data_IF_882739877320
#
_entry.id   IF_882739877320
#
_cell.length_a   1.000
_cell.length_b   1.000
_cell.length_c   1.000
_cell.angle_alpha   90.00
_cell.angle_beta   90.00
_cell.angle_gamma   90.00
#
_symmetry.space_group_name_H-M   'P 1'
#
loop_
_entity.id
_entity.type
_entity.pdbx_description
1 polymer ?
#
# COMPACT_ATOMS: atom_id res chain seq x y z
N UNK A 1 23.43 8.66 -6.38
CA UNK A 1 24.18 9.40 -7.02
C UNK A 1 24.18 11.23 -6.46
N UNK A 2 23.69 11.63 -5.53
CA UNK A 2 23.46 12.73 -5.15
C UNK A 2 22.67 13.68 -5.78
N UNK A 3 22.27 12.93 -7.14
CA UNK A 3 21.14 13.80 -8.23
C UNK A 3 20.01 14.32 -7.98
N UNK A 4 19.58 13.18 -6.29
CA UNK A 4 18.34 13.94 -5.55
C UNK A 4 18.96 14.25 -4.05
N UNK A 5 17.49 14.81 -3.11
CA UNK A 5 18.11 14.67 -1.95
C UNK A 5 17.35 14.16 -1.02
N UNK A 6 15.89 13.68 -1.70
CA UNK A 6 15.02 13.22 -1.14
C UNK A 6 13.88 12.74 -1.84
N UNK A 7 13.40 11.64 -1.57
CA UNK A 7 11.99 10.95 -2.36
C UNK A 7 10.92 10.01 -1.37
N UNK A 8 10.35 10.12 -2.22
CA UNK A 8 8.73 9.51 -1.21
C UNK A 8 8.57 7.98 -1.97
N UNK A 9 8.71 6.83 -0.99
CA UNK A 9 9.03 5.69 -1.86
C UNK A 9 8.03 4.91 -1.14
N UNK A 10 8.22 3.77 -1.44
CA UNK A 10 7.49 2.21 -0.62
C UNK A 10 8.31 1.40 -0.01
N UNK A 11 8.05 1.30 1.38
CA UNK A 11 9.00 0.27 2.20
C UNK A 11 9.58 -1.02 1.54
N UNK A 12 8.79 -1.36 0.87
CA UNK A 12 8.77 -2.92 -0.02
C UNK A 12 10.07 -2.59 -0.94
N UNK A 13 10.67 -1.55 -1.24
CA UNK A 13 11.66 -0.85 -2.16
C UNK A 13 12.85 -0.36 -1.20
N UNK A 14 12.48 0.04 -0.41
CA UNK A 14 13.79 0.98 -0.01
C UNK A 14 14.27 0.28 1.90
N UNK A 15 13.38 -0.63 2.12
CA UNK A 15 13.58 -1.37 3.61
C UNK A 15 15.26 -2.02 3.40
N UNK A 16 15.51 -2.53 2.46
CA UNK A 16 16.81 -3.46 2.29
C UNK A 16 18.08 -2.41 2.63
N UNK A 17 17.45 -1.10 1.67
CA UNK A 17 18.86 -0.14 2.31
C UNK A 17 18.46 1.02 3.34
N UNK A 18 17.50 1.06 3.85
CA UNK A 18 17.41 1.91 5.35
C UNK A 18 18.00 0.65 6.28
N UNK A 19 17.29 -0.94 6.08
CA UNK A 19 18.21 -1.61 7.08
C UNK A 19 19.99 -1.61 6.85
N UNK A 20 20.61 -1.79 5.87
CA UNK A 20 21.78 -1.50 5.69
C UNK A 20 22.90 -0.07 5.84
N UNK A 21 21.66 0.78 6.13
CA UNK A 21 22.07 2.03 6.71
C UNK A 21 22.79 3.02 5.65
N UNK A 22 22.21 2.59 4.05
CA UNK A 22 22.89 3.09 2.63
C UNK A 22 21.94 4.28 2.78
N UNK A 23 20.62 4.46 3.04
CA UNK A 23 19.73 5.10 3.09
C UNK A 23 19.06 5.91 4.02
N UNK A 24 18.79 7.19 4.75
CA UNK A 24 18.07 7.54 6.01
C UNK A 24 16.21 7.59 5.34
N UNK A 25 15.73 6.74 6.25
CA UNK A 25 14.85 7.38 6.29
C UNK A 25 14.42 8.07 7.73
N UNK A 26 12.96 8.87 7.10
CA UNK A 26 12.89 9.87 7.88
C UNK A 26 11.65 9.09 9.06
N UNK A 27 10.13 8.78 8.26
CA UNK A 27 8.91 8.34 8.53
C UNK A 27 8.19 7.48 7.66
N UNK A 28 7.08 7.04 8.38
CA UNK A 28 6.38 5.86 7.01
C UNK A 28 4.94 6.77 7.37
N UNK A 29 4.91 6.53 6.24
CA UNK A 29 2.95 7.78 6.45
C UNK A 29 1.93 6.81 6.11
N UNK A 30 2.61 5.69 7.37
CA UNK A 30 1.08 4.65 7.79
C UNK A 30 0.54 5.25 8.97
N UNK A 31 -0.75 4.73 9.40
CA UNK A 31 -0.95 4.93 10.65
C UNK A 31 -0.20 4.02 11.96
N UNK A 32 0.39 2.90 11.88
CA UNK A 32 1.47 2.35 13.15
C UNK A 32 2.54 1.98 12.11
N UNK A 33 3.98 1.84 12.84
CA UNK A 33 5.54 1.64 12.50
C UNK A 33 5.12 0.66 11.36
N UNK A 34 6.30 0.52 10.68
CA UNK A 34 5.58 -0.67 9.88
C UNK A 34 7.16 -1.58 10.52
N UNK A 35 6.86 -3.03 10.33
CA UNK A 35 7.30 -4.10 11.32
C UNK A 35 8.54 -4.58 10.29
N UNK A 36 8.80 -4.39 9.09
CA UNK A 36 10.06 -4.01 8.69
C UNK A 36 10.96 -3.22 9.00
N UNK A 37 10.94 -1.89 9.32
CA UNK A 37 11.44 -0.54 9.85
C UNK A 37 10.70 -0.28 11.10
N UNK A 38 11.12 -1.42 12.21
CA UNK A 38 10.33 -0.74 13.66
C UNK A 38 10.72 0.75 14.11
N UNK A 39 12.13 0.63 13.77
CA UNK A 39 12.65 2.06 14.92
C UNK A 39 12.58 3.45 13.77
N UNK A 40 11.65 3.56 12.58
CA UNK A 40 11.50 4.52 11.79
C UNK A 40 10.03 5.32 12.11
N UNK A 41 9.67 5.91 12.47
CA UNK A 41 8.76 6.68 13.02
C UNK A 41 7.43 7.19 12.17
N UNK A 42 6.46 6.80 12.57
CA UNK A 42 5.15 7.53 11.69
C UNK A 42 5.16 8.54 11.19
N UNK A 43 4.47 9.17 10.55
CA UNK A 43 4.59 10.73 10.19
C UNK A 43 3.83 11.60 11.14
N UNK A 44 2.81 10.94 11.80
CA UNK A 44 2.16 11.36 13.10
C UNK A 44 3.09 11.49 14.51
N UNK A 45 3.47 10.59 14.46
CA UNK A 45 5.10 10.64 15.41
C UNK A 45 5.81 11.73 15.08
N UNK A 46 6.19 11.89 14.06
CA UNK A 46 7.16 13.00 12.96
C UNK A 46 6.66 14.46 12.95
N UNK A 47 5.37 14.76 13.93
CA UNK A 47 4.43 15.80 13.88
C UNK A 47 3.63 16.60 12.62
N UNK A 48 3.24 14.91 11.73
CA UNK A 48 2.28 15.48 10.28
C UNK A 48 1.42 14.70 10.17
N UNK A 49 0.23 14.04 11.73
CA UNK A 49 -0.65 13.72 11.38
C UNK A 49 -1.66 13.43 10.15
N UNK A 50 -1.78 14.23 9.51
CA UNK A 50 -2.88 15.12 8.86
C UNK A 50 -1.88 13.60 7.02
N UNK A 51 -0.51 13.42 7.20
CA UNK A 51 0.19 13.27 6.26
C UNK A 51 -0.07 11.65 6.65
N UNK A 52 -1.06 10.80 5.75
CA UNK A 52 -1.31 9.22 5.76
C UNK A 52 -1.45 9.11 4.21
N UNK A 53 -0.26 8.14 3.67
CA UNK A 53 -0.44 7.66 2.05
C UNK A 53 -0.29 6.51 2.04
N UNK A 54 -1.10 5.86 1.85
CA UNK A 54 0.00 4.03 1.68
C UNK A 54 -0.66 3.68 0.26
N UNK A 55 0.63 2.83 -0.15
CA UNK A 55 0.24 2.35 -1.80
C UNK A 55 -0.11 0.76 -1.39
N UNK A 56 -1.75 0.61 -2.19
CA UNK A 56 -2.13 -0.89 -2.17
C UNK A 56 -2.28 -1.06 -3.35
N UNK A 57 -1.90 -2.86 -3.40
CA UNK A 57 -2.43 -3.56 -4.63
C UNK A 57 -3.57 -4.74 -4.27
N UNK A 58 -4.08 -4.66 -5.98
CA UNK A 58 -5.38 -5.05 -5.64
C UNK A 58 -5.22 -6.03 -7.16
N UNK A 59 -6.11 -7.06 -7.32
CA UNK A 59 -6.47 -7.80 -8.36
C UNK A 59 -7.80 -7.74 -9.01
N UNK A 60 -8.00 -6.93 -10.03
CA UNK A 60 -8.87 -6.82 -10.35
C UNK A 60 -9.22 -7.73 -12.32
N UNK A 61 -10.59 -7.80 -11.85
CA UNK A 61 -10.94 -8.54 -13.77
C UNK A 61 -11.42 -7.80 -14.57
N UNK A 62 -11.77 -8.38 -16.13
CA UNK A 62 -12.22 -6.97 -16.90
C UNK A 62 -13.68 -7.19 -16.71
N UNK A 63 -14.38 -5.78 -16.76
CA UNK A 63 -15.40 -5.87 -16.81
C UNK A 63 -16.48 -6.97 -17.93
N UNK A 64 -17.62 -7.14 -17.14
CA UNK A 64 -18.10 -8.58 -17.05
C UNK A 64 -18.10 -9.71 -17.81
N UNK A 65 -16.27 -10.19 -16.48
CA UNK A 65 -16.25 -11.21 -16.19
C UNK A 65 -17.63 -11.92 -15.10
N UNK A 66 -17.51 -12.85 -15.49
CA UNK A 66 -18.93 -13.97 -14.79
C UNK A 66 -18.78 -14.11 -13.11
N UNK A 67 -19.25 -13.81 -12.17
CA UNK A 67 -19.62 -13.62 -10.82
C UNK A 67 -18.77 -15.04 -10.37
N UNK A 68 -18.99 -16.16 -10.91
CA UNK A 68 -18.30 -17.26 -10.64
C UNK A 68 -16.94 -17.57 -10.73
N UNK A 69 -16.57 -17.05 -11.44
CA UNK A 69 -15.26 -16.68 -12.62
C UNK A 69 -14.23 -15.68 -10.88
N UNK A 70 -14.85 -14.46 -10.93
CA UNK A 70 -14.32 -14.01 -9.67
C UNK A 70 -14.60 -14.33 -8.63
N UNK A 71 -15.87 -14.80 -8.16
CA UNK A 71 -15.68 -15.87 -6.81
C UNK A 71 -14.42 -17.03 -6.78
N UNK A 72 -14.00 -17.15 -8.03
CA UNK A 72 -12.84 -18.39 -7.63
C UNK A 72 -11.63 -17.70 -7.81
N UNK A 73 -11.73 -16.66 -8.36
CA UNK A 73 -10.42 -15.66 -8.32
C UNK A 73 -9.67 -15.34 -6.98
N UNK A 74 -11.22 -14.72 -6.28
CA UNK A 74 -10.84 -14.57 -4.91
C UNK A 74 -10.97 -15.41 -3.90
N UNK A 75 -11.60 -16.69 -3.92
CA UNK A 75 -11.09 -17.67 -3.08
C UNK A 75 -9.87 -18.57 -3.15
N UNK A 76 -9.00 -18.17 -4.91
CA UNK A 76 -7.91 -18.75 -4.69
C UNK A 76 -6.37 -17.99 -4.08
N UNK A 77 -7.03 -16.67 -4.21
CA UNK A 77 -6.30 -15.22 -3.61
C UNK A 77 -6.19 -15.20 -2.06
N UNK A 78 -7.46 -15.48 -1.31
CA UNK A 78 -7.14 -15.42 -0.06
C UNK A 78 -6.90 -17.11 0.49
N UNK A 79 -6.71 -17.97 -0.51
CA UNK A 79 -5.93 -19.12 0.38
C UNK A 79 -4.58 -18.87 0.02
N UNK A 80 -4.13 -18.43 -0.85
CA UNK A 80 -2.89 -17.80 -1.55
C UNK A 80 -2.37 -16.76 -0.02
N UNK A 81 -2.96 -15.37 0.32
CA UNK A 81 -2.59 -14.60 1.64
C UNK A 81 -3.10 -15.53 3.00
N UNK A 82 -3.63 -16.57 3.15
CA UNK A 82 -3.69 -17.55 4.30
C UNK A 82 -2.27 -18.48 3.93
N UNK A 83 -1.51 -18.46 3.41
CA UNK A 83 -0.59 -19.08 3.80
C UNK A 83 0.82 -19.08 4.07
N UNK A 84 1.17 -20.02 4.94
CA UNK A 84 2.45 -19.24 5.81
C UNK A 84 3.80 -18.35 5.02
N UNK A 85 4.34 -19.16 3.61
CA UNK A 85 5.11 -19.14 3.19
C UNK A 85 5.00 -17.14 2.44
N UNK A 86 3.99 -16.77 1.89
CA UNK A 86 3.53 -16.27 1.25
C UNK A 86 3.25 -15.06 2.53
N UNK A 87 2.93 -15.00 4.03
CA UNK A 87 3.02 -14.55 4.81
C UNK A 87 4.44 -13.99 5.51
N UNK A 88 4.96 -14.94 5.36
CA UNK A 88 6.77 -14.81 5.78
C UNK A 88 6.96 -13.97 4.30
N UNK A 89 7.11 -14.15 3.62
CA UNK A 89 7.53 -13.34 2.31
C UNK A 89 6.74 -11.80 2.16
N UNK A 90 5.55 -11.70 2.23
CA UNK A 90 5.43 -9.97 2.46
C UNK A 90 5.65 -9.63 3.66
N UNK A 91 5.54 -10.17 5.11
CA UNK A 91 6.15 -9.58 5.90
C UNK A 91 7.32 -8.88 5.85
N UNK A 92 8.57 -9.73 5.10
CA UNK A 92 10.18 -9.41 4.76
C UNK A 92 9.99 -8.71 4.19
N UNK A 93 9.48 -8.42 3.20
CA UNK A 93 9.15 -7.06 2.61
C UNK A 93 8.94 -5.74 3.16
N UNK A 94 8.38 -5.95 4.31
CA UNK A 94 7.23 -5.35 4.98
C UNK A 94 6.13 -4.75 4.12
N UNK A 95 5.41 -5.87 3.47
CA UNK A 95 3.86 -5.76 3.19
C UNK A 95 3.07 -6.01 4.07
N UNK A 96 1.96 -5.53 4.32
CA UNK A 96 1.06 -5.64 5.16
C UNK A 96 0.03 -6.20 4.61
N UNK A 97 -0.65 -7.35 4.98
CA UNK A 97 -1.23 -8.34 4.41
C UNK A 97 -3.29 -6.97 5.04
N UNK A 98 -3.95 -7.17 3.90
CA UNK A 98 -5.13 -6.68 3.73
C UNK A 98 -5.71 -6.76 5.04
N UNK A 99 -7.03 -6.01 5.53
CA UNK A 99 -7.85 -6.59 6.43
C UNK A 99 -8.79 -7.82 5.83
N UNK A 100 -9.68 -8.42 6.48
CA UNK A 100 -10.42 -9.95 6.06
C UNK A 100 -11.64 -8.82 4.89
N UNK A 101 -12.26 -8.37 5.68
CA UNK A 101 -13.32 -7.32 4.92
C UNK A 101 -12.78 -6.60 3.50
N UNK A 102 -11.58 -6.26 3.35
CA UNK A 102 -10.92 -6.21 2.16
C UNK A 102 -10.60 -7.10 1.26
N UNK A 103 -10.34 -8.19 1.62
CA UNK A 103 -10.08 -9.16 0.99
C UNK A 103 -11.11 -9.72 0.05
N UNK A 104 -12.40 -9.05 -0.11
CA UNK A 104 -13.54 -9.64 -0.74
C UNK A 104 -13.52 -8.48 -1.86
N UNK A 105 -14.73 -8.68 -3.23
CA UNK A 105 -14.79 -8.21 -3.95
C UNK A 105 -15.54 -6.55 -3.24
N UNK A 106 -16.99 -7.26 -2.44
CA UNK A 106 -17.65 -5.99 -2.83
C UNK A 106 -16.67 -4.55 -1.37
N UNK A 107 -15.93 -5.52 -0.32
CA UNK A 107 -14.48 -4.48 0.23
C UNK A 107 -13.82 -3.68 -0.94
N UNK A 108 -13.13 -4.56 -1.70
CA UNK A 108 -12.42 -3.83 -2.63
C UNK A 108 -13.11 -2.59 -3.31
N UNK A 109 -13.95 -2.76 -4.03
CA UNK A 109 -15.31 -1.84 -4.37
C UNK A 109 -15.06 -0.58 -3.62
N UNK A 110 -15.38 -1.28 -2.25
CA UNK A 110 -15.81 0.27 -1.42
C UNK A 110 -14.56 1.05 -0.92
N UNK A 111 -13.51 0.31 -1.12
CA UNK A 111 -11.98 0.75 -0.38
C UNK A 111 -11.47 1.66 -1.88
N UNK A 112 -12.04 1.38 -2.74
CA UNK A 112 -11.67 1.83 -4.46
C UNK A 112 -12.12 3.38 -4.79
N UNK A 113 -13.85 3.30 -3.73
CA UNK A 113 -14.38 4.08 -3.83
C UNK A 113 -14.51 5.32 -3.08
N UNK A 114 -13.85 4.63 -1.93
CA UNK A 114 -13.47 6.15 -0.90
C UNK A 114 -11.97 6.85 -1.06
N UNK A 115 -11.54 5.91 -1.64
CA UNK A 115 -9.87 6.26 -2.07
C UNK A 115 -10.03 7.57 -3.48
N UNK A 116 -11.02 6.99 -4.53
CA UNK A 116 -11.39 8.34 -5.41
C UNK A 116 -11.98 9.59 -4.95
N UNK A 117 -12.58 9.36 -3.78
CA UNK A 117 -13.57 10.59 -3.00
C UNK A 117 -12.29 11.00 -2.85
N UNK A 118 -11.64 10.72 -1.49
CA UNK A 118 -10.37 11.02 -0.89
C UNK A 118 -8.84 11.53 -1.67
N UNK A 119 -8.79 11.28 -2.89
CA UNK A 119 -7.72 11.94 -4.07
C UNK A 119 -7.90 12.65 -4.63
N UNK A 120 -9.92 12.97 -4.82
CA UNK A 120 -10.14 13.89 -6.01
C UNK A 120 -9.91 15.32 -5.65
N UNK A 121 -9.98 15.79 -4.98
CA UNK A 121 -10.18 16.99 -4.28
C UNK A 121 -8.74 17.33 -3.88
N UNK A 122 -7.99 16.21 -3.66
CA UNK A 122 -6.13 16.64 -3.61
C UNK A 122 -5.60 16.79 -5.37
N UNK A 123 -5.91 16.12 -5.92
CA UNK A 123 -5.40 16.06 -7.50
C UNK A 123 -6.20 16.81 -8.46
N UNK A 124 -6.91 17.59 -7.85
CA UNK A 124 -7.34 19.02 -8.46
C UNK A 124 -6.60 19.78 -7.98
N UNK A 125 -6.83 20.63 -6.29
CA UNK A 125 -6.03 21.42 -5.75
C UNK A 125 -4.70 21.45 -6.50
N UNK A 126 -3.94 20.17 -6.48
CA UNK A 126 -2.65 20.12 -7.35
C UNK A 126 -2.46 20.52 -8.71
N UNK A 127 -3.75 20.50 -8.91
CA UNK A 127 -3.59 21.27 -10.89
C UNK A 127 -2.79 19.64 -11.49
N UNK A 128 -2.89 18.56 -11.21
CA UNK A 128 -2.41 17.47 -11.47
C UNK A 128 -3.54 17.04 -12.69
N UNK A 129 -3.60 16.84 -14.31
CA UNK A 129 -4.12 16.43 -15.09
C UNK A 129 -3.31 15.47 -15.73
N UNK A 130 -4.54 14.08 -16.42
CA UNK A 130 -3.77 12.97 -17.01
C UNK A 130 -3.48 13.38 -18.37
N UNK A 131 -2.16 13.15 -18.75
CA UNK A 131 -1.60 13.56 -19.97
C UNK A 131 -2.55 12.43 -20.99
N UNK A 132 -2.71 12.30 -21.71
CA UNK A 132 -3.25 11.22 -23.29
C UNK A 132 -2.34 10.97 -23.92
#
# INVERSE_FOLDING_TARGET
AGQVDYLCDQVVNVAPQVRAGTIKAFAVAQASRNAALPDVPTTAEAGLPAYQVVVWNAMLAPKGTPEPIVAKLNEALRAALADANVKARLAELGADLPADNLATPAGLKAFIEAEIAKWTPVIRAAGVTASN
#
